data_IF_054767666249
#
_entry.id   IF_054767666249
#
_cell.length_a   1.000
_cell.length_b   1.000
_cell.length_c   1.000
_cell.angle_alpha   90.00
_cell.angle_beta   90.00
_cell.angle_gamma   90.00
#
_symmetry.space_group_name_H-M   'P 1'
#
loop_
_entity.id
_entity.type
_entity.pdbx_description
1 polymer ?
#
# COMPACT_ATOMS: atom_id res chain seq x y z
N UNK A 1 13.69 9.24 -67.62
CA UNK A 1 12.85 8.81 -67.18
C UNK A 1 13.38 7.25 -65.97
N UNK A 2 13.34 7.89 -64.51
CA UNK A 2 13.97 6.89 -63.81
C UNK A 2 12.52 6.83 -62.59
N UNK A 3 11.92 5.54 -62.80
CA UNK A 3 10.42 4.96 -62.23
C UNK A 3 11.52 5.05 -60.37
N UNK A 4 10.76 5.71 -59.84
CA UNK A 4 10.90 5.18 -58.06
C UNK A 4 9.99 4.38 -57.64
N UNK A 5 10.70 3.04 -57.31
CA UNK A 5 9.53 2.20 -56.79
C UNK A 5 9.40 1.82 -55.09
N UNK A 6 8.10 2.71 -54.69
CA UNK A 6 7.69 2.97 -53.42
C UNK A 6 7.02 1.27 -53.12
N UNK A 7 8.11 0.73 -52.20
CA UNK A 7 7.34 -0.76 -51.28
C UNK A 7 6.89 -0.46 -49.83
N UNK A 8 5.67 -0.34 -50.25
CA UNK A 8 4.96 -0.47 -49.10
C UNK A 8 5.47 -1.59 -47.61
N UNK A 9 6.04 -1.32 -47.14
CA UNK A 9 6.13 -2.03 -45.97
C UNK A 9 5.02 -2.10 -45.02
N UNK A 10 4.08 -3.08 -45.04
CA UNK A 10 3.32 -3.50 -44.36
C UNK A 10 3.68 -3.79 -42.95
N UNK A 11 3.29 -2.86 -42.09
CA UNK A 11 3.90 -3.59 -40.50
C UNK A 11 2.32 -4.36 -39.73
N UNK A 12 2.83 -5.67 -40.58
CA UNK A 12 1.62 -7.03 -39.35
C UNK A 12 1.90 -6.32 -38.19
N UNK A 13 1.59 -5.82 -37.15
CA UNK A 13 1.26 -5.91 -35.81
C UNK A 13 0.88 -7.00 -35.14
N UNK A 14 1.48 -7.52 -35.20
CA UNK A 14 1.54 -9.27 -34.10
C UNK A 14 1.23 -8.31 -32.91
N UNK A 15 -0.62 -8.37 -32.37
CA UNK A 15 -0.86 -8.58 -30.58
C UNK A 15 -0.61 -9.59 -30.24
N UNK A 16 0.79 -10.27 -29.70
CA UNK A 16 0.54 -10.77 -28.80
C UNK A 16 -0.02 -10.25 -27.60
N UNK A 17 -0.71 -11.07 -27.29
CA UNK A 17 -1.54 -10.98 -25.72
C UNK A 17 -1.08 -10.57 -24.53
N UNK A 18 -0.21 -9.43 -25.00
CA UNK A 18 0.76 -8.84 -23.77
C UNK A 18 0.35 -9.36 -22.46
N UNK A 19 0.46 -9.82 -21.31
CA UNK A 19 0.37 -9.90 -19.47
C UNK A 19 0.15 -8.86 -19.69
N UNK A 20 -0.60 -8.07 -18.21
CA UNK A 20 -1.12 -7.21 -17.49
C UNK A 20 0.63 -6.95 -16.84
N UNK A 21 1.30 -5.66 -17.15
CA UNK A 21 2.61 -5.35 -15.86
C UNK A 21 1.81 -5.59 -14.47
N UNK A 22 2.58 -6.42 -13.81
CA UNK A 22 2.17 -6.84 -12.15
C UNK A 22 1.54 -5.84 -10.99
N UNK A 23 2.27 -4.46 -11.72
CA UNK A 23 1.71 -3.50 -10.74
C UNK A 23 -0.06 -3.35 -11.45
N UNK A 24 -0.35 -3.08 -12.59
CA UNK A 24 -1.60 -2.70 -13.12
C UNK A 24 -2.66 -4.29 -12.92
N UNK A 25 -2.07 -5.53 -12.92
CA UNK A 25 -2.87 -6.27 -12.25
C UNK A 25 -3.40 -6.25 -11.16
N UNK A 26 -2.24 -5.40 -9.97
CA UNK A 26 -2.53 -5.08 -8.80
C UNK A 26 -3.42 -4.14 -8.67
N UNK A 27 -3.50 -2.90 -9.46
CA UNK A 27 -4.21 -2.52 -9.68
C UNK A 27 -6.24 -2.94 -9.86
N UNK A 28 -5.93 -3.59 -11.24
CA UNK A 28 -7.41 -4.22 -11.15
C UNK A 28 -7.53 -4.94 -10.17
N UNK A 29 -6.79 -5.68 -9.45
CA UNK A 29 -7.53 -6.50 -7.81
C UNK A 29 -7.88 -5.42 -7.05
N UNK A 30 -7.33 -4.36 -6.81
CA UNK A 30 -7.46 -3.44 -5.70
C UNK A 30 -8.89 -3.13 -5.70
N UNK A 31 -9.14 -2.59 -6.49
CA UNK A 31 -10.32 -2.08 -7.62
C UNK A 31 -11.68 -3.31 -7.54
N UNK A 32 -11.18 -4.79 -7.30
CA UNK A 32 -12.11 -5.65 -7.81
C UNK A 32 -12.96 -6.19 -6.67
N UNK A 33 -14.47 -5.59 -6.50
CA UNK A 33 -15.49 -6.04 -5.41
C UNK A 33 -16.17 -7.37 -5.37
N UNK A 34 -15.51 -7.96 -6.49
CA UNK A 34 -16.06 -9.34 -6.86
C UNK A 34 -15.05 -10.19 -6.17
N UNK A 35 -14.26 -10.49 -5.48
CA UNK A 35 -13.27 -10.97 -4.49
C UNK A 35 -13.68 -10.93 -3.61
N UNK A 36 -14.79 -10.57 -2.80
CA UNK A 36 -15.25 -10.78 -1.12
C UNK A 36 -16.12 -12.02 -1.48
N UNK A 37 -16.92 -12.37 -0.29
CA UNK A 37 -17.55 -12.89 0.19
C UNK A 37 -18.91 -12.45 1.59
N UNK A 38 -19.83 -12.14 0.89
CA UNK A 38 -20.51 -12.43 -0.65
C UNK A 38 -19.70 -11.01 -1.25
N UNK A 39 -19.69 -11.03 -2.95
CA UNK A 39 -19.51 -10.00 -3.13
C UNK A 39 -20.05 -8.79 -3.30
N UNK A 40 -19.06 -7.74 -3.44
CA UNK A 40 -19.21 -6.10 -3.22
C UNK A 40 -18.42 -5.72 -2.41
N UNK A 41 -17.38 -6.19 -1.83
CA UNK A 41 -16.44 -5.24 -1.15
C UNK A 41 -14.60 -5.66 -1.64
N UNK A 42 -14.07 -4.50 -1.77
CA UNK A 42 -12.76 -4.87 -2.56
C UNK A 42 -11.76 -3.97 -1.47
N UNK A 43 -10.53 -4.23 -1.74
CA UNK A 43 -9.37 -3.13 -0.76
C UNK A 43 -9.94 -1.63 -1.57
N UNK A 44 -10.34 -1.31 -2.55
CA UNK A 44 -10.93 0.28 -2.49
C UNK A 44 -11.73 0.79 -1.79
N UNK A 45 -12.85 -0.46 -0.83
CA UNK A 45 -13.92 0.00 -0.14
C UNK A 45 -13.62 0.66 1.03
N UNK A 46 -12.53 0.53 1.60
CA UNK A 46 -11.62 0.66 3.26
C UNK A 46 -10.79 2.02 2.50
N UNK A 47 -10.13 1.77 1.23
CA UNK A 47 -8.84 2.19 1.17
C UNK A 47 -9.47 2.78 0.00
N UNK A 48 -10.24 4.31 -0.25
CA UNK A 48 -10.18 5.65 -1.16
C UNK A 48 -9.20 5.86 -1.46
N UNK A 49 -8.89 6.10 -2.55
CA UNK A 49 -7.84 7.60 -3.24
C UNK A 49 -8.47 8.75 -2.63
N UNK A 50 -9.93 9.11 -2.53
CA UNK A 50 -10.50 10.58 -2.41
C UNK A 50 -9.80 10.84 -0.76
N UNK A 51 -9.39 9.78 -0.61
CA UNK A 51 -8.91 10.11 1.24
C UNK A 51 -7.90 9.91 1.04
N UNK A 52 -6.77 9.69 0.36
CA UNK A 52 -5.58 9.60 0.52
C UNK A 52 -5.55 8.39 0.82
N UNK A 53 -6.17 6.95 0.22
CA UNK A 53 -6.05 5.79 0.44
C UNK A 53 -6.78 5.37 1.94
N UNK A 54 -7.30 6.21 2.95
CA UNK A 54 -7.73 5.85 4.23
C UNK A 54 -9.37 5.44 4.28
N UNK A 55 -9.52 4.91 5.27
CA UNK A 55 -10.78 5.19 5.63
C UNK A 55 -11.57 6.19 6.82
N UNK A 56 -12.14 7.14 5.90
CA UNK A 56 -12.67 8.38 7.00
C UNK A 56 -13.68 7.96 7.61
N UNK A 57 -14.32 6.64 7.96
CA UNK A 57 -14.77 6.25 9.07
C UNK A 57 -13.81 5.76 10.52
N UNK A 58 -14.69 5.58 11.50
CA UNK A 58 -14.00 5.28 13.08
C UNK A 58 -13.59 3.77 12.94
N UNK A 59 -14.49 2.65 11.89
CA UNK A 59 -14.04 1.45 11.67
C UNK A 59 -14.89 1.33 10.22
N UNK A 60 -13.89 0.64 9.89
CA UNK A 60 -14.63 -0.33 8.26
C UNK A 60 -15.72 -1.13 8.47
N UNK A 61 -16.96 -1.40 7.51
CA UNK A 61 -17.90 -2.55 7.03
C UNK A 61 -17.07 -3.08 6.77
N UNK A 62 -17.14 -4.57 7.27
CA UNK A 62 -16.67 -6.12 6.61
C UNK A 62 -18.11 -6.46 4.98
N UNK A 63 -17.32 -7.25 4.22
CA UNK A 63 -18.28 -7.83 3.37
C UNK A 63 -19.65 -8.09 3.57
N UNK A 64 -19.73 -9.04 5.02
CA UNK A 64 -21.25 -9.42 5.81
C UNK A 64 -21.43 -8.32 5.96
N UNK A 65 -22.65 -8.16 5.57
CA UNK A 65 -23.56 -6.78 6.79
C UNK A 65 -23.70 -6.98 8.06
N UNK A 66 -23.28 -5.91 8.74
CA UNK A 66 -23.34 -6.07 9.97
C UNK A 66 -21.84 -6.26 10.51
N UNK A 67 -20.97 -6.79 10.17
CA UNK A 67 -19.97 -7.12 10.26
C UNK A 67 -19.19 -5.55 9.63
N UNK A 68 -17.81 -5.31 11.15
CA UNK A 68 -17.22 -4.15 11.15
C UNK A 68 -15.33 -4.70 11.81
N UNK A 69 -14.92 -4.49 11.11
CA UNK A 69 -13.43 -4.42 11.64
C UNK A 69 -12.97 -3.76 12.44
N UNK A 70 -12.08 -4.29 13.32
CA UNK A 70 -11.06 -4.34 14.43
C UNK A 70 -11.16 -2.90 14.48
N UNK A 71 -10.18 -2.30 14.11
CA UNK A 71 -9.70 -1.09 13.43
C UNK A 71 -9.93 -0.28 12.65
N UNK A 72 -9.79 1.62 12.71
CA UNK A 72 -9.92 2.01 11.77
C UNK A 72 -8.76 1.44 10.49
N UNK A 73 -8.83 1.59 9.29
CA UNK A 73 -8.54 1.62 8.11
C UNK A 73 -6.97 2.62 7.77
N UNK A 74 -5.58 2.54 7.88
CA UNK A 74 -4.96 3.95 7.84
C UNK A 74 -5.17 4.24 6.42
N UNK A 75 -4.62 5.09 6.03
CA UNK A 75 -3.99 5.66 4.54
C UNK A 75 -3.01 4.58 3.92
N UNK A 76 -3.11 4.20 3.08
CA UNK A 76 -1.72 3.26 2.21
C UNK A 76 -0.68 4.39 1.77
N UNK A 77 -1.18 5.20 1.51
CA UNK A 77 0.38 6.15 1.11
C UNK A 77 1.85 5.87 1.80
N UNK A 78 2.64 6.15 1.56
CA UNK A 78 3.60 5.59 2.36
C UNK A 78 4.10 4.44 2.85
N UNK A 79 2.93 3.53 3.01
CA UNK A 79 2.66 1.98 3.61
C UNK A 79 3.98 1.25 3.24
N UNK A 80 3.98 1.36 2.12
CA UNK A 80 5.36 0.77 1.46
C UNK A 80 6.85 0.88 1.88
N UNK A 81 6.90 2.23 2.49
CA UNK A 81 8.12 2.51 3.09
C UNK A 81 8.43 1.77 4.29
N UNK A 82 7.42 1.23 4.84
CA UNK A 82 7.80 1.26 6.21
C UNK A 82 8.44 -0.46 6.33
N UNK A 83 9.33 -0.82 7.14
CA UNK A 83 10.33 -1.42 6.86
C UNK A 83 9.85 -2.91 7.67
N UNK A 84 10.09 -3.99 7.39
CA UNK A 84 10.00 -5.09 7.82
C UNK A 84 10.10 -5.39 9.21
N UNK A 85 9.41 -6.17 10.00
CA UNK A 85 9.97 -6.13 11.00
C UNK A 85 10.75 -6.83 11.78
N UNK A 86 11.43 -6.16 12.66
CA UNK A 86 12.41 -6.14 13.18
C UNK A 86 13.01 -6.12 14.55
N UNK A 87 14.06 -6.28 15.06
CA UNK A 87 14.21 -6.25 16.89
C UNK A 87 15.65 -5.01 16.29
N UNK A 88 15.53 -4.03 17.26
CA UNK A 88 16.37 -2.84 17.27
C UNK A 88 17.03 -2.58 18.35
N UNK A 89 18.42 -2.85 18.50
CA UNK A 89 19.21 -2.27 19.70
C UNK A 89 19.29 -0.49 20.47
N UNK A 90 18.66 -0.57 21.57
CA UNK A 90 18.71 0.67 21.87
C UNK A 90 19.07 0.31 23.55
N UNK A 91 19.45 2.11 23.91
CA UNK A 91 19.61 1.89 25.42
C UNK A 91 18.38 2.29 26.59
N UNK A 92 18.29 2.20 27.70
CA UNK A 92 16.91 2.85 28.64
C UNK A 92 17.89 3.88 29.53
N UNK A 93 17.17 4.76 29.90
CA UNK A 93 18.16 6.08 30.61
C UNK A 93 18.74 5.77 31.68
N UNK A 94 19.17 4.66 32.04
CA UNK A 94 20.25 3.63 32.68
C UNK A 94 21.25 3.52 31.62
N UNK A 95 21.32 3.09 30.54
CA UNK A 95 22.31 3.13 29.87
C UNK A 95 22.52 1.45 29.45
N UNK A 96 21.26 0.68 29.79
CA UNK A 96 21.24 -0.96 30.16
C UNK A 96 20.78 -1.03 28.07
N UNK A 97 20.98 -2.03 27.95
CA UNK A 97 20.51 -2.44 26.18
C UNK A 97 19.18 -3.23 26.45
N UNK A 98 18.26 -2.31 25.99
CA UNK A 98 16.93 -2.67 25.16
C UNK A 98 16.59 -3.01 23.95
N UNK A 99 15.92 -4.31 23.60
CA UNK A 99 15.41 -4.75 22.38
C UNK A 99 14.07 -3.52 21.93
N UNK A 100 13.98 -3.27 21.16
CA UNK A 100 12.47 -2.71 20.82
C UNK A 100 12.53 -3.43 19.57
N UNK A 101 10.75 -3.36 19.53
CA UNK A 101 10.07 -3.54 17.89
C UNK A 101 10.02 -2.62 16.65
N UNK A 102 10.44 -2.53 16.02
CA UNK A 102 10.15 -1.37 14.66
C UNK A 102 9.84 -2.53 13.37
N UNK A 103 8.75 -1.35 12.76
CA UNK A 103 8.62 -2.05 11.34
C UNK A 103 7.00 -2.61 11.52
N UNK A 104 7.02 -3.59 10.18
CA UNK A 104 5.77 -4.66 10.21
C UNK A 104 4.66 -3.46 10.12
N UNK A 105 3.42 -4.24 9.71
CA UNK A 105 2.66 -3.72 9.01
C UNK A 105 0.90 -3.94 10.01
N UNK A 106 0.07 -3.20 9.97
CA UNK A 106 -1.21 -3.08 10.58
C UNK A 106 -0.43 -1.97 12.04
N UNK A 107 -1.56 -1.53 12.85
CA UNK A 107 -1.35 -1.16 13.95
C UNK A 107 -0.86 -1.77 15.48
N UNK A 108 -0.95 -3.04 15.09
CA UNK A 108 -0.10 -4.01 16.13
C UNK A 108 0.97 -4.64 15.66
N UNK A 109 1.92 -4.13 14.58
CA UNK A 109 3.17 -4.84 13.67
C UNK A 109 2.62 -6.87 13.48
N UNK A 110 1.77 -7.24 13.57
CA UNK A 110 1.69 -8.30 13.43
C UNK A 110 1.67 -9.08 12.01
N UNK A 111 1.79 -8.25 11.14
CA UNK A 111 2.30 -8.54 9.45
C UNK A 111 3.76 -8.07 9.71
N UNK A 112 4.61 -9.17 9.19
CA UNK A 112 6.10 -9.11 8.75
C UNK A 112 6.75 -7.80 8.08
N UNK A 113 5.42 -8.24 6.59
CA UNK A 113 6.14 -6.92 5.83
C UNK A 113 4.73 -6.75 4.75
N UNK A 114 5.23 -6.07 3.78
CA UNK A 114 4.08 -5.54 3.11
C UNK A 114 3.21 -7.09 2.40
N UNK A 115 3.99 -8.12 2.17
CA UNK A 115 3.52 -9.17 1.15
C UNK A 115 2.71 -10.17 2.51
N UNK A 116 3.24 -10.48 3.58
CA UNK A 116 2.30 -10.58 4.80
C UNK A 116 1.09 -9.80 5.04
N UNK A 117 1.33 -8.25 5.29
CA UNK A 117 -0.26 -7.88 4.92
C UNK A 117 -1.32 -7.82 4.34
N UNK A 118 -1.05 -7.95 2.97
CA UNK A 118 -2.20 -7.93 1.50
C UNK A 118 -2.99 -9.79 2.27
N UNK A 119 -2.02 -10.48 2.44
CA UNK A 119 -2.95 -11.81 2.88
C UNK A 119 -3.85 -11.91 3.70
N UNK A 120 -3.97 -11.03 5.20
CA UNK A 120 -4.74 -10.76 5.61
C UNK A 120 -6.61 -10.40 5.66
N UNK A 121 -6.75 -9.73 4.76
CA UNK A 121 -7.77 -8.72 4.97
C UNK A 121 -8.79 -9.85 3.88
N UNK A 122 -7.85 -10.80 2.75
CA UNK A 122 -8.79 -11.63 2.10
C UNK A 122 -9.39 -12.67 2.90
N UNK A 123 -8.84 -12.87 3.90
CA UNK A 123 -9.29 -14.02 4.72
C UNK A 123 -9.92 -13.59 6.15
N UNK A 124 -9.90 -12.69 6.76
CA UNK A 124 -10.41 -11.95 7.95
C UNK A 124 -12.06 -12.05 7.49
N UNK A 125 -12.41 -12.33 8.08
CA UNK A 125 -14.07 -13.10 8.52
C UNK A 125 -14.80 -11.70 8.54
N UNK A 126 -14.11 -10.56 9.41
CA UNK A 126 -14.55 -9.16 9.40
C UNK A 126 -14.24 -8.41 8.10
N UNK A 127 -13.67 -8.43 7.63
CA UNK A 127 -13.41 -7.70 5.91
C UNK A 127 -13.49 -8.63 4.71
N UNK A 128 -12.98 -8.78 3.89
CA UNK A 128 -13.46 -9.78 2.69
C UNK A 128 -14.15 -11.23 2.69
N UNK A 129 -13.95 -11.97 4.32
CA UNK A 129 -14.76 -12.80 4.53
C UNK A 129 -14.44 -14.06 3.45
N UNK A 130 -13.09 -14.36 2.71
CA UNK A 130 -12.82 -15.47 2.32
C UNK A 130 -12.31 -16.84 2.84
N UNK A 131 -12.98 -17.96 2.70
CA UNK A 131 -12.88 -19.36 3.42
C UNK A 131 -11.39 -19.71 3.70
N UNK A 132 -10.54 -19.50 2.48
CA UNK A 132 -9.09 -19.73 2.11
C UNK A 132 -8.79 -19.85 0.90
N UNK A 133 -7.48 -19.91 0.81
CA UNK A 133 -6.97 -20.03 -0.17
C UNK A 133 -7.47 -20.86 -1.66
N UNK A 134 -7.97 -22.08 -1.54
CA UNK A 134 -8.87 -22.44 -2.58
C UNK A 134 -10.08 -21.51 -3.27
N UNK A 135 -10.78 -21.35 -2.31
CA UNK A 135 -12.21 -20.47 -3.08
C UNK A 135 -11.25 -18.89 -3.64
N UNK A 136 -10.68 -18.37 -2.73
CA UNK A 136 -9.87 -17.33 -3.64
C UNK A 136 -9.03 -17.32 -4.74
N UNK A 137 -7.90 -18.40 -5.13
CA UNK A 137 -8.19 -19.41 -6.30
C UNK A 137 -8.92 -19.75 -7.57
N UNK A 138 -10.19 -20.18 -6.63
CA UNK A 138 -11.51 -20.06 -7.77
C UNK A 138 -11.68 -19.42 -8.18
N UNK A 139 -12.34 -17.84 -7.73
CA UNK A 139 -12.91 -16.71 -7.61
C UNK A 139 -11.53 -16.26 -8.87
N UNK A 140 -10.47 -16.13 -9.30
CA UNK A 140 -9.38 -15.76 -10.11
C UNK A 140 -9.64 -16.14 -11.39
N UNK A 141 -10.12 -18.03 -11.18
CA UNK A 141 -10.24 -18.72 -12.36
C UNK A 141 -11.52 -18.60 -12.85
N UNK A 142 -12.67 -18.11 -12.14
CA UNK A 142 -14.00 -17.86 -12.73
C UNK A 142 -13.84 -15.85 -13.01
N UNK A 143 -15.02 -15.40 -13.61
CA UNK A 143 -14.51 -14.25 -13.80
C UNK A 143 -13.37 -13.65 -15.16
N UNK A 144 -13.52 -11.90 -14.18
CA UNK A 144 -12.81 -11.68 -15.10
C UNK A 144 -11.25 -11.77 -15.39
N UNK A 145 -10.56 -12.48 -14.56
CA UNK A 145 -9.15 -13.23 -14.82
C UNK A 145 -8.82 -14.42 -15.05
N UNK A 146 -10.05 -15.16 -15.95
CA UNK A 146 -9.56 -16.54 -15.99
C UNK A 146 -8.59 -17.27 -17.28
N UNK A 147 -8.43 -16.09 -18.21
CA UNK A 147 -7.66 -16.34 -18.96
C UNK A 147 -5.74 -16.15 -18.48
N UNK A 148 -5.85 -14.82 -17.48
CA UNK A 148 -4.63 -15.26 -16.99
C UNK A 148 -3.98 -16.07 -16.01
N UNK A 149 -5.28 -16.73 -15.28
CA UNK A 149 -4.94 -17.40 -14.44
C UNK A 149 -5.88 -18.76 -14.79
N UNK A 150 -5.51 -19.30 -15.71
CA UNK A 150 -6.28 -20.82 -16.22
C UNK A 150 -5.42 -21.94 -15.52
N UNK A 151 -4.25 -22.02 -15.74
CA UNK A 151 -2.95 -22.87 -16.27
C UNK A 151 -2.57 -22.61 -14.93
N UNK A 152 -2.60 -21.71 -13.92
CA UNK A 152 -2.22 -22.21 -12.67
C UNK A 152 -2.68 -22.64 -11.03
N UNK A 153 -1.68 -23.00 -10.42
CA UNK A 153 -2.47 -23.68 -9.57
C UNK A 153 -2.87 -22.76 -8.16
N UNK A 154 -3.40 -23.60 -7.54
CA UNK A 154 -4.30 -22.67 -6.31
C UNK A 154 -2.88 -21.81 -5.41
N UNK A 155 -2.07 -22.33 -5.32
CA UNK A 155 -0.91 -21.88 -5.02
C UNK A 155 -0.53 -20.82 -5.65
N UNK A 156 0.03 -20.84 -6.92
CA UNK A 156 0.47 -19.62 -7.89
C UNK A 156 -0.12 -18.30 -8.19
N UNK A 157 -1.74 -18.75 -8.23
CA UNK A 157 -2.52 -17.70 -8.39
C UNK A 157 -2.70 -16.60 -7.06
N UNK A 158 -2.74 -17.37 -5.57
CA UNK A 158 -2.63 -16.54 -4.27
C UNK A 158 -1.44 -16.03 -4.59
N UNK A 159 -0.44 -16.27 -4.78
CA UNK A 159 1.02 -15.74 -4.93
C UNK A 159 1.16 -14.68 -5.63
N UNK A 160 0.65 -14.77 -7.11
CA UNK A 160 0.89 -13.72 -7.77
C UNK A 160 -0.08 -12.53 -7.25
N UNK A 161 -1.41 -13.25 -6.78
CA UNK A 161 -2.35 -12.25 -6.71
C UNK A 161 -1.62 -11.26 -5.40
N UNK A 162 -1.10 -11.84 -4.12
CA UNK A 162 -0.56 -10.81 -3.35
C UNK A 162 0.85 -10.10 -3.65
N UNK A 163 1.65 -10.48 -5.23
CA UNK A 163 2.57 -10.12 -5.44
C UNK A 163 2.25 -8.63 -6.69
N UNK A 164 0.88 -9.02 -6.98
CA UNK A 164 0.40 -7.60 -7.92
C UNK A 164 -0.17 -6.40 -7.18
N UNK A 165 -0.70 -6.97 -5.83
CA UNK A 165 -1.09 -6.06 -4.65
C UNK A 165 0.24 -5.09 -4.43
N UNK A 166 1.53 -5.96 -3.80
CA UNK A 166 2.70 -5.28 -3.39
C UNK A 166 2.93 -4.54 -4.55
N UNK A 167 2.87 -4.40 -5.28
CA UNK A 167 3.91 -3.95 -6.74
C UNK A 167 3.00 -2.96 -7.02
N UNK A 168 1.69 -3.07 -7.06
CA UNK A 168 0.93 -1.62 -6.91
C UNK A 168 1.14 -0.72 -5.88
N UNK A 169 1.06 -1.28 -4.44
CA UNK A 169 1.57 -0.13 -3.52
C UNK A 169 2.20 0.47 -3.55
N UNK A 170 3.39 -0.32 -4.57
CA UNK A 170 4.69 0.17 -4.28
C UNK A 170 5.21 1.65 -5.66
N UNK A 171 4.39 1.61 -6.75
CA UNK A 171 3.91 3.03 -7.43
C UNK A 171 3.99 4.28 -6.88
N UNK A 172 4.69 5.04 -7.87
CA UNK A 172 5.14 6.26 -7.18
C UNK A 172 4.09 7.23 -6.67
N UNK A 173 2.68 6.98 -7.46
CA UNK A 173 1.47 7.43 -6.96
C UNK A 173 1.00 7.39 -5.43
N UNK A 174 1.73 6.12 -4.48
CA UNK A 174 1.80 6.02 -3.11
C UNK A 174 2.43 6.89 -2.21
N UNK A 175 3.67 7.49 -3.09
CA UNK A 175 4.40 8.43 -2.19
C UNK A 175 4.99 9.67 -2.91
N UNK A 176 4.05 10.28 -3.24
CA UNK A 176 4.15 11.71 -4.11
C UNK A 176 5.30 12.48 -3.66
N UNK A 177 5.24 12.57 -2.29
CA UNK A 177 5.99 13.48 -1.79
C UNK A 177 5.95 15.21 -2.43
N UNK A 178 4.86 15.66 -2.02
CA UNK A 178 4.38 16.81 -2.76
C UNK A 178 3.63 17.47 -1.90
N UNK A 179 3.86 17.71 -0.73
CA UNK A 179 2.76 18.51 0.27
C UNK A 179 3.47 19.86 0.48
N UNK A 180 3.12 20.92 1.28
CA UNK A 180 3.58 22.37 1.21
C UNK A 180 4.64 22.17 2.54
N UNK A 181 4.99 20.90 3.44
CA UNK A 181 5.82 21.02 3.38
C UNK A 181 7.25 20.31 2.99
N UNK A 182 7.04 19.59 2.42
CA UNK A 182 8.00 18.76 1.13
C UNK A 182 8.83 20.20 0.22
N UNK A 183 7.74 20.62 0.43
CA UNK A 183 7.88 22.29 -0.77
C UNK A 183 9.01 22.85 0.02
N UNK A 184 8.69 23.15 1.37
CA UNK A 184 9.54 23.92 2.25
C UNK A 184 10.65 23.37 2.56
N UNK A 185 10.69 21.81 3.23
CA UNK A 185 12.09 21.55 3.30
C UNK A 185 12.80 20.99 1.95
N UNK A 186 12.04 21.51 1.01
CA UNK A 186 13.17 21.59 -0.73
C UNK A 186 13.71 23.01 -0.70
N UNK A 187 13.09 24.03 -0.07
CA UNK A 187 13.79 25.37 0.19
C UNK A 187 12.84 26.72 -0.41
N UNK A 188 11.35 26.06 -0.35
CA UNK A 188 10.68 27.21 -0.73
C UNK A 188 9.99 27.60 0.69
N UNK A 189 10.48 28.47 1.07
CA UNK A 189 10.41 28.94 2.74
C UNK A 189 8.84 29.86 2.65
N UNK A 190 8.09 30.15 1.61
CA UNK A 190 7.00 30.37 1.44
C UNK A 190 5.53 29.32 1.28
N UNK A 191 6.23 28.76 1.08
CA UNK A 191 5.38 27.50 0.77
C UNK A 191 4.54 27.24 2.55
N UNK A 192 5.32 27.74 3.18
CA UNK A 192 4.36 27.74 4.73
C UNK A 192 3.94 28.88 5.23
N UNK A 193 2.77 29.08 5.06
CA UNK A 193 2.57 30.34 6.27
C UNK A 193 2.87 30.61 7.68
N UNK A 194 3.38 32.13 8.10
CA UNK A 194 3.94 32.06 9.28
C UNK A 194 2.95 31.27 10.23
N UNK A 195 1.47 30.41 10.13
CA UNK A 195 0.92 29.58 11.30
C UNK A 195 1.67 28.58 11.55
N UNK A 196 2.02 27.70 10.13
CA UNK A 196 2.23 26.64 9.88
C UNK A 196 3.74 26.41 10.04
N UNK A 197 4.64 27.56 9.83
CA UNK A 197 5.97 27.96 10.64
C UNK A 197 6.36 27.40 12.05
N UNK A 198 5.40 28.31 12.48
CA UNK A 198 5.06 28.09 14.45
C UNK A 198 4.22 27.23 14.56
N UNK A 199 3.61 26.33 13.95
CA UNK A 199 3.07 24.49 14.20
C UNK A 199 3.99 23.67 13.98
N UNK A 200 5.16 23.98 12.57
CA UNK A 200 6.17 23.35 12.59
C UNK A 200 7.83 23.19 13.65
N UNK A 201 7.57 24.21 14.03
CA UNK A 201 9.15 24.44 15.22
C UNK A 201 8.32 24.40 16.56
N UNK A 202 6.77 24.09 17.07
CA UNK A 202 6.75 23.58 18.48
C UNK A 202 6.51 21.91 18.09
N UNK A 203 5.87 21.57 16.88
CA UNK A 203 6.12 20.08 16.62
C UNK A 203 7.68 19.49 16.73
N UNK A 204 8.64 20.40 16.41
CA UNK A 204 10.32 19.93 16.36
C UNK A 204 10.88 20.25 17.91
N UNK A 205 10.13 20.71 18.15
CA UNK A 205 10.80 21.23 19.92
C UNK A 205 9.81 21.34 20.87
N UNK A 206 9.15 21.96 21.41
CA UNK A 206 8.06 22.20 22.69
C UNK A 206 7.39 21.14 22.56
N UNK A 207 6.52 20.60 21.45
CA UNK A 207 5.53 19.48 21.61
C UNK A 207 6.16 17.89 21.36
N UNK A 208 7.09 18.01 21.81
CA UNK A 208 7.44 16.44 21.62
C UNK A 208 7.37 15.67 20.34
N UNK A 209 6.57 16.29 19.87
CA UNK A 209 5.83 15.16 18.50
C UNK A 209 7.23 14.70 17.75
N UNK A 210 8.05 15.10 17.22
CA UNK A 210 9.16 14.79 16.75
C UNK A 210 10.10 13.61 17.37
N UNK A 211 10.04 13.33 18.43
CA UNK A 211 10.53 12.11 18.96
C UNK A 211 10.48 11.09 18.64
N UNK A 212 9.15 10.68 18.24
CA UNK A 212 8.57 9.46 17.55
C UNK A 212 8.08 9.71 16.15
N UNK A 213 7.73 10.65 16.22
CA UNK A 213 7.25 11.71 14.52
C UNK A 213 8.37 12.41 13.58
N UNK A 214 9.61 11.50 13.21
CA UNK A 214 10.75 12.04 13.04
C UNK A 214 10.15 13.13 11.82
N UNK A 215 11.15 13.84 11.75
CA UNK A 215 11.39 15.24 10.88
C UNK A 215 12.71 14.99 10.21
N UNK A 216 13.19 14.30 10.53
CA UNK A 216 14.26 14.03 9.56
C UNK A 216 14.44 12.72 8.61
N UNK A 217 15.82 12.59 8.15
CA UNK A 217 15.57 11.15 7.50
C UNK A 217 16.40 10.33 8.44
N UNK A 218 15.34 9.15 8.31
CA UNK A 218 15.66 8.14 8.79
C UNK A 218 15.78 6.65 7.87
N UNK A 219 14.73 6.00 7.66
CA UNK A 219 14.67 5.11 6.48
C UNK A 219 14.77 5.29 5.26
N UNK A 220 14.31 6.36 5.11
CA UNK A 220 14.24 7.11 3.42
C UNK A 220 14.30 8.53 3.42
N UNK A 221 15.42 8.81 1.97
CA UNK A 221 15.94 10.34 1.62
C UNK A 221 14.67 11.47 2.16
N UNK A 222 13.62 11.43 2.43
CA UNK A 222 12.57 12.19 2.71
C UNK A 222 12.03 11.77 4.29
N UNK A 223 11.55 12.97 4.60
CA UNK A 223 11.35 12.61 5.99
C UNK A 223 9.19 12.50 6.15
N UNK A 224 9.50 10.80 6.58
CA UNK A 224 7.97 10.03 6.71
C UNK A 224 7.08 10.30 7.71
N UNK A 225 7.46 11.03 8.89
CA UNK A 225 6.68 11.61 9.88
C UNK A 225 6.29 10.12 11.01
N UNK A 226 7.27 9.28 10.55
CA UNK A 226 7.44 8.33 12.03
C UNK A 226 8.69 7.32 12.26
N UNK A 227 8.85 6.80 13.00
CA UNK A 227 10.49 6.07 13.30
C UNK A 227 9.55 4.93 12.90
N UNK A 228 8.50 4.51 12.80
CA UNK A 228 8.14 3.04 12.49
C UNK A 228 7.99 2.15 14.09
N UNK A 229 8.23 2.57 15.17
CA UNK A 229 8.12 2.38 16.46
C UNK A 229 6.88 1.27 16.85
N UNK A 230 7.21 1.76 18.31
CA UNK A 230 5.64 1.24 19.30
C UNK A 230 6.12 2.09 20.53
N UNK A 231 5.22 2.73 21.11
CA UNK A 231 5.07 2.96 22.38
C UNK A 231 3.65 2.99 23.27
#
# INVERSE_FOLDING_TARGET
MKSIIFTWFSLVVCSFGAELPLAALGEKIFLDTSLSNPPGQGCVSCHSPENAFADPRRVSPGAVKGRLGRRNAPSLMYAALIPSQRLEDTYDDKGELEYIVEGGLFLDGRAHDLLDQVRHPFFDKNEMNIAGAKELAGKFRSGNYAKEFKDLTDKEINEKTFEALVAFLREPMFRPFNSRVDEYWAGDKEALSLSERRGLDVFQTSGGCSACHLTGVASWPKPLLTDAGFD
#
